data_IF_981810755835
#
_entry.id   IF_981810755835
#
_cell.length_a   1.000
_cell.length_b   1.000
_cell.length_c   1.000
_cell.angle_alpha   90.00
_cell.angle_beta   90.00
_cell.angle_gamma   90.00
#
_symmetry.space_group_name_H-M   'P 1'
#
loop_
_entity.id
_entity.type
_entity.pdbx_description
1 polymer ?
#
# COMPACT_ATOMS: atom_id res chain seq x y z
N UNK A 1 1.67 7.20 -11.93
CA UNK A 1 2.95 7.60 -12.80
C UNK A 1 3.79 7.50 -12.15
N UNK A 2 4.52 7.60 -11.33
CA UNK A 2 6.17 7.19 -10.21
C UNK A 2 6.38 6.12 -10.76
N UNK A 3 5.44 4.77 -10.14
CA UNK A 3 5.04 3.53 -10.49
C UNK A 3 5.64 3.15 -11.67
N UNK A 4 4.93 3.50 -12.72
CA UNK A 4 5.08 3.24 -14.38
C UNK A 4 5.91 3.72 -14.67
N UNK A 5 7.04 5.54 -14.01
CA UNK A 5 8.38 5.88 -14.26
C UNK A 5 9.42 4.71 -13.49
N UNK A 6 8.96 4.02 -12.48
CA UNK A 6 10.07 3.21 -12.31
C UNK A 6 10.45 2.14 -12.92
N UNK A 7 9.35 1.34 -13.38
CA UNK A 7 9.49 0.02 -13.84
C UNK A 7 10.08 0.65 -15.35
N UNK A 8 9.51 2.22 -15.79
CA UNK A 8 10.60 2.25 -17.29
C UNK A 8 12.05 2.73 -16.82
N UNK A 9 12.21 2.77 -15.47
CA UNK A 9 13.85 3.28 -15.19
C UNK A 9 14.56 2.33 -15.11
N UNK A 10 14.08 0.69 -14.82
CA UNK A 10 14.62 -0.16 -14.56
C UNK A 10 14.58 -1.15 -16.10
N UNK A 11 13.64 -0.31 -17.08
CA UNK A 11 13.77 -1.09 -18.45
C UNK A 11 14.81 -0.20 -19.27
N UNK A 12 15.92 -0.75 -19.07
CA UNK A 12 16.70 -0.02 -20.20
C UNK A 12 17.75 -0.97 -20.26
N UNK A 13 17.49 -2.06 -20.09
CA UNK A 13 18.13 -3.76 -20.43
C UNK A 13 16.76 -4.35 -21.32
N UNK A 14 16.61 -4.26 -22.32
CA UNK A 14 16.27 -5.72 -23.28
C UNK A 14 15.46 -6.00 -22.76
N UNK A 15 13.98 -6.15 -22.66
CA UNK A 15 12.63 -7.58 -22.96
C UNK A 15 11.98 -6.55 -23.19
N UNK A 16 11.18 -6.09 -24.25
CA UNK A 16 10.51 -5.48 -24.93
C UNK A 16 9.16 -6.50 -25.47
N UNK A 17 8.83 -7.19 -24.44
CA UNK A 17 7.24 -7.59 -24.51
C UNK A 17 6.09 -7.36 -24.00
N UNK A 18 5.57 -6.42 -24.37
CA UNK A 18 4.02 -5.38 -24.99
C UNK A 18 4.45 -3.92 -24.34
N UNK A 19 4.47 -3.41 -25.35
CA UNK A 19 4.36 -1.72 -25.47
C UNK A 19 2.98 -1.33 -25.48
N UNK A 20 2.38 -1.34 -24.13
CA UNK A 20 1.48 -1.33 -23.64
C UNK A 20 1.25 0.54 -23.28
N UNK A 21 0.16 1.25 -24.05
CA UNK A 21 0.38 2.53 -23.81
C UNK A 21 -0.21 2.79 -22.01
N UNK A 22 0.45 4.26 -21.32
CA UNK A 22 0.76 3.81 -20.06
C UNK A 22 -0.88 3.21 -19.41
N UNK A 23 -1.99 4.45 -20.14
CA UNK A 23 -3.33 4.17 -19.78
C UNK A 23 -3.70 2.76 -19.44
N UNK A 24 -3.24 2.18 -20.37
CA UNK A 24 -3.43 0.14 -20.30
C UNK A 24 -2.85 -0.63 -18.90
N UNK A 25 -1.83 -0.03 -18.72
CA UNK A 25 -1.08 -0.55 -17.50
C UNK A 25 -1.46 -0.21 -16.36
N UNK A 26 -2.17 1.04 -16.20
CA UNK A 26 -2.98 1.97 -15.22
C UNK A 26 -4.48 0.87 -15.53
N UNK A 27 -5.00 0.52 -16.52
CA UNK A 27 -6.18 -0.37 -16.46
C UNK A 27 -6.27 -1.89 -15.96
N UNK A 28 -5.08 -2.15 -16.15
CA UNK A 28 -4.51 -3.98 -16.20
C UNK A 28 -4.82 -3.75 -14.11
N UNK A 29 -4.05 -2.82 -14.00
CA UNK A 29 -4.09 -2.52 -12.11
C UNK A 29 -4.85 -2.54 -11.39
N UNK A 30 -5.28 -1.28 -12.45
CA UNK A 30 -6.57 -1.52 -11.64
C UNK A 30 -7.60 -1.96 -11.72
N UNK A 31 -7.91 -2.72 -12.89
CA UNK A 31 -8.62 -4.61 -13.03
C UNK A 31 -8.07 -5.54 -11.67
N UNK A 32 -7.02 -5.67 -11.93
CA UNK A 32 -6.58 -6.90 -10.86
C UNK A 32 -6.54 -6.33 -9.59
N UNK A 33 -6.67 -5.04 -9.23
CA UNK A 33 -7.26 -4.79 -8.02
C UNK A 33 -8.71 -5.10 -7.49
N UNK A 34 -9.66 -4.11 -8.38
CA UNK A 34 -10.83 -5.08 -8.42
C UNK A 34 -11.55 -6.15 -8.41
N UNK A 35 -10.43 -7.49 -9.09
CA UNK A 35 -10.50 -8.33 -8.52
C UNK A 35 -10.06 -9.05 -7.41
N UNK A 36 -9.12 -8.44 -6.84
CA UNK A 36 -8.68 -8.96 -5.41
C UNK A 36 -9.83 -8.22 -4.39
N UNK A 37 -10.19 -6.81 -4.66
CA UNK A 37 -11.45 -6.40 -4.55
C UNK A 37 -12.87 -7.17 -3.91
N UNK A 38 -12.97 -7.84 -5.38
CA UNK A 38 -14.20 -8.55 -5.69
C UNK A 38 -13.88 -9.83 -4.37
N UNK A 39 -12.71 -10.62 -4.87
CA UNK A 39 -12.57 -11.87 -4.25
C UNK A 39 -12.55 -12.06 -2.56
N UNK A 40 -11.62 -10.75 -2.28
CA UNK A 40 -12.00 -10.51 -0.33
C UNK A 40 -12.89 -10.16 0.09
N UNK A 41 -14.18 -9.74 -1.05
CA UNK A 41 -15.48 -8.63 -0.77
C UNK A 41 -16.37 -10.38 -0.83
N UNK A 42 -16.17 -11.13 -1.63
CA UNK A 42 -16.98 -12.25 -1.54
C UNK A 42 -16.29 -13.44 -0.04
N UNK A 43 -15.15 -13.45 0.34
CA UNK A 43 -14.92 -14.28 1.06
C UNK A 43 -15.40 -13.47 2.45
N UNK A 44 -14.97 -12.49 2.42
CA UNK A 44 -15.60 -11.74 3.90
C UNK A 44 -17.28 -11.47 4.20
N UNK A 45 -17.88 -11.52 2.97
CA UNK A 45 -18.99 -11.61 3.22
C UNK A 45 -20.09 -13.04 3.85
N UNK A 46 -18.76 -13.81 3.57
CA UNK A 46 -19.05 -15.31 4.59
C UNK A 46 -18.50 -15.29 5.83
N UNK A 47 -18.04 -14.89 6.50
CA UNK A 47 -17.46 -14.72 7.54
C UNK A 47 -18.53 -13.84 8.88
N UNK A 48 -18.15 -13.71 9.65
CA UNK A 48 -18.92 -12.57 10.75
C UNK A 48 -17.75 -12.69 12.39
N UNK A 49 -17.34 -11.83 12.48
CA UNK A 49 -16.46 -11.29 13.49
C UNK A 49 -15.64 -11.13 12.83
N UNK A 50 -14.52 -10.80 13.86
CA UNK A 50 -13.09 -10.10 13.72
C UNK A 50 -12.18 -10.08 12.50
N UNK A 51 -12.60 -11.19 11.34
CA UNK A 51 -11.88 -11.95 10.12
C UNK A 51 -12.30 -10.87 9.50
N UNK A 52 -13.93 -10.63 9.42
CA UNK A 52 -14.66 -9.61 8.23
C UNK A 52 -14.50 -8.54 8.81
N UNK A 53 -13.58 -7.70 10.13
CA UNK A 53 -13.38 -6.63 10.55
C UNK A 53 -12.05 -6.36 9.33
N UNK A 54 -11.17 -7.23 9.54
CA UNK A 54 -9.72 -7.37 9.40
C UNK A 54 -9.87 -7.54 7.73
N UNK A 55 -10.56 -7.95 6.86
CA UNK A 55 -10.64 -7.68 5.45
C UNK A 55 -11.73 -6.92 5.21
N UNK A 56 -12.85 -6.29 5.57
CA UNK A 56 -13.28 -4.77 5.50
C UNK A 56 -12.18 -3.54 5.36
N UNK A 57 -11.26 -3.52 6.44
CA UNK A 57 -9.91 -2.40 5.63
C UNK A 57 -9.19 -2.98 4.81
N UNK A 58 -8.78 -3.83 4.37
CA UNK A 58 -8.47 -4.34 2.97
C UNK A 58 -8.79 -4.19 2.11
N UNK A 59 -10.02 -4.33 2.16
CA UNK A 59 -11.42 -3.52 0.94
C UNK A 59 -11.45 -2.24 0.91
N UNK A 60 -11.49 -1.80 1.93
CA UNK A 60 -11.19 -0.12 1.86
C UNK A 60 -9.60 0.45 1.65
N UNK A 61 -8.73 -0.53 1.62
CA UNK A 61 -7.43 0.20 1.17
C UNK A 61 -7.45 -0.21 -0.45
N UNK A 62 -7.90 -1.47 -0.77
CA UNK A 62 -7.93 -1.20 -2.43
C UNK A 62 -8.70 -0.91 -3.08
N UNK A 63 -9.99 0.00 -2.58
CA UNK A 63 -10.52 1.18 -2.75
C UNK A 63 -9.74 2.21 -3.22
N UNK A 64 -8.71 2.63 -2.24
CA UNK A 64 -8.50 3.67 -2.17
C UNK A 64 -7.04 3.41 -3.17
N UNK A 65 -6.48 2.65 -3.26
CA UNK A 65 -5.65 2.34 -4.40
C UNK A 65 -6.19 2.52 -5.65
N UNK A 66 -7.54 1.74 -6.33
CA UNK A 66 -8.25 1.87 -7.29
C UNK A 66 -8.68 3.25 -7.90
N UNK A 67 -8.77 4.27 -6.71
CA UNK A 67 -9.52 5.91 -6.53
C UNK A 67 -7.85 6.61 -7.09
N UNK A 68 -6.73 6.32 -6.26
CA UNK A 68 -5.49 7.08 -6.10
C UNK A 68 -5.29 6.76 -7.58
N UNK A 69 -5.39 5.59 -8.11
CA UNK A 69 -4.87 5.03 -9.67
C UNK A 69 -5.71 6.14 -10.30
N UNK A 70 -7.37 5.81 -10.33
CA UNK A 70 -7.67 6.49 -11.47
C UNK A 70 -7.32 8.01 -11.41
N UNK A 71 -7.23 8.93 -9.84
CA UNK A 71 -7.57 9.91 -9.71
C UNK A 71 -5.82 10.30 -10.61
N UNK A 72 -4.91 9.58 -10.58
CA UNK A 72 -3.64 10.03 -11.08
C UNK A 72 -3.37 9.39 -12.87
N UNK A 73 -4.51 9.11 -13.01
CA UNK A 73 -4.64 9.17 -14.42
C UNK A 73 -5.30 10.21 -15.01
N UNK A 74 -6.41 10.66 -14.15
CA UNK A 74 -7.12 12.12 -14.73
C UNK A 74 -6.37 13.63 -14.27
N UNK A 75 -5.33 13.01 -13.33
CA UNK A 75 -4.36 14.74 -13.10
C UNK A 75 -3.00 13.94 -12.99
N UNK A 76 -2.68 13.56 -14.01
CA UNK A 76 -0.91 13.68 -14.47
C UNK A 76 0.25 14.64 -13.91
N UNK A 77 -0.73 15.41 -13.94
CA UNK A 77 0.79 16.67 -13.71
C UNK A 77 1.00 16.73 -11.96
N UNK A 78 0.36 16.14 -11.12
CA UNK A 78 0.74 16.68 -9.29
C UNK A 78 1.30 15.41 -8.54
N UNK A 79 2.86 15.93 -8.83
CA UNK A 79 3.92 15.03 -7.79
C UNK A 79 3.24 14.30 -6.81
N UNK A 80 2.12 15.23 -5.92
CA UNK A 80 1.41 15.03 -4.37
C UNK A 80 0.53 13.24 -4.62
N UNK A 81 -0.27 13.54 -6.01
CA UNK A 81 -0.76 12.27 -6.08
C UNK A 81 -0.43 10.97 -6.69
N UNK A 82 1.32 11.23 -7.10
CA UNK A 82 1.56 10.30 -7.56
C UNK A 82 2.32 9.72 -6.39
N UNK A 83 2.68 10.52 -5.13
CA UNK A 83 3.43 10.30 -3.77
C UNK A 83 2.30 9.96 -3.19
N UNK A 84 1.29 10.30 -3.11
CA UNK A 84 -0.36 9.65 -2.18
C UNK A 84 -0.40 7.71 -3.07
N UNK A 85 -0.43 7.49 -4.25
CA UNK A 85 -0.60 6.64 -4.63
C UNK A 85 -0.24 5.47 -4.08
N UNK A 86 1.77 5.80 -4.25
CA UNK A 86 2.68 4.92 -3.59
C UNK A 86 2.48 4.48 -2.40
N UNK A 87 2.09 5.33 -1.50
CA UNK A 87 1.57 5.45 -0.11
C UNK A 87 0.72 4.80 0.45
N UNK A 88 0.00 4.61 -0.97
CA UNK A 88 -1.84 3.64 -0.32
C UNK A 88 -1.33 2.21 -0.93
N UNK A 89 -0.83 2.21 -1.84
CA UNK A 89 -0.48 0.97 -2.42
C UNK A 89 0.87 -0.08 -1.28
N UNK A 90 2.02 0.85 -0.90
CA UNK A 90 2.32 0.44 -0.01
C UNK A 90 1.66 0.12 1.30
N UNK A 91 1.10 0.80 1.84
CA UNK A 91 -0.04 0.39 3.02
C UNK A 91 -1.22 -0.61 2.77
N UNK A 92 -1.59 -0.93 1.77
CA UNK A 92 -2.41 -2.09 1.26
C UNK A 92 -1.59 -3.32 1.13
N UNK A 93 -0.10 -3.37 0.61
CA UNK A 93 0.40 -4.14 0.68
C UNK A 93 1.19 -4.72 2.43
N UNK A 94 1.40 -4.05 3.23
CA UNK A 94 1.75 -4.40 4.52
C UNK A 94 0.49 -5.00 4.98
N UNK A 95 -0.38 -3.99 4.88
CA UNK A 95 -1.95 -4.63 5.70
C UNK A 95 -2.36 -6.11 5.26
N UNK A 96 -2.11 -6.17 3.92
CA UNK A 96 -2.40 -7.71 3.53
C UNK A 96 -1.55 -9.11 4.00
N UNK A 97 -0.31 -8.26 4.33
CA UNK A 97 0.99 -9.44 4.83
C UNK A 97 0.05 -9.43 6.39
N UNK A 98 0.21 -8.05 7.04
CA UNK A 98 -0.13 -8.41 8.67
C UNK A 98 -1.24 -8.53 8.71
N UNK A 99 -2.24 -8.88 8.41
CA UNK A 99 -3.72 -9.81 8.19
C UNK A 99 -3.35 -11.30 7.83
N UNK A 100 -2.51 -11.63 6.87
CA UNK A 100 -1.89 -13.03 6.85
C UNK A 100 -1.59 -13.38 8.24
N UNK A 101 -0.60 -12.80 8.90
CA UNK A 101 0.32 -13.02 10.08
C UNK A 101 -0.55 -12.75 10.94
N UNK A 102 -1.92 -11.81 11.28
CA UNK A 102 -2.46 -12.06 12.64
C UNK A 102 -3.50 -13.02 12.79
N UNK A 103 -3.88 -12.97 11.11
CA UNK A 103 -5.22 -14.48 11.46
C UNK A 103 -4.96 -15.85 11.44
N UNK A 104 -3.79 -16.35 10.48
CA UNK A 104 -2.82 -17.16 10.61
C UNK A 104 -1.95 -17.95 11.12
N UNK A 105 -1.10 -16.86 11.68
CA UNK A 105 -0.48 -16.75 12.25
C UNK A 105 -0.30 -16.37 13.42
N UNK A 106 1.18 -16.88 14.77
CA UNK A 106 1.36 -16.82 16.19
C UNK A 106 0.73 -15.75 17.14
N UNK A 107 0.41 -14.57 15.99
CA UNK A 107 0.13 -12.91 16.30
C UNK A 107 -1.89 -13.17 16.96
N UNK A 108 -2.02 -14.40 16.80
CA UNK A 108 -3.39 -14.19 16.84
C UNK A 108 -4.39 -14.08 18.41
N UNK A 109 -5.09 -13.58 18.34
CA UNK A 109 -5.47 -12.71 19.59
C UNK A 109 -6.00 -13.86 20.78
N UNK A 110 -5.54 -14.01 22.11
CA UNK A 110 -5.87 -14.77 23.02
C UNK A 110 -7.69 -15.55 22.93
N UNK A 111 -8.17 -16.26 23.11
CA UNK A 111 -9.70 -16.54 22.85
C UNK A 111 -10.43 -16.68 21.69
N UNK A 112 -9.44 -16.69 20.25
CA UNK A 112 -10.12 -16.71 19.31
C UNK A 112 -9.47 -18.03 18.64
N UNK A 113 -10.32 -18.87 17.79
CA UNK A 113 -9.40 -19.97 17.11
C UNK A 113 -10.10 -20.27 15.73
N UNK A 114 -9.39 -20.99 15.17
CA UNK A 114 -9.55 -20.94 13.28
C UNK A 114 -10.92 -22.63 14.03
N UNK A 115 -11.79 -22.18 13.42
CA UNK A 115 -13.13 -23.59 13.72
C UNK A 115 -13.37 -23.99 12.07
N UNK A 116 -13.16 -24.62 11.74
CA UNK A 116 -13.78 -25.41 10.21
C UNK A 116 -13.49 -24.41 9.11
N UNK A 117 -12.22 -23.68 9.27
CA UNK A 117 -12.21 -22.17 7.97
C UNK A 117 -12.85 -20.73 8.47
N UNK A 118 -13.21 -20.71 9.56
CA UNK A 118 -14.29 -19.49 9.98
C UNK A 118 -13.41 -19.57 11.57
N UNK A 119 -12.87 -18.21 11.97
CA UNK A 119 -12.06 -17.37 13.02
C UNK A 119 -13.54 -16.94 14.10
N UNK A 120 -13.35 -17.98 15.09
CA UNK A 120 -14.79 -17.66 15.73
C UNK A 120 -13.77 -17.41 17.29
N UNK A 121 -14.40 -16.17 17.77
CA UNK A 121 -13.64 -15.64 19.31
C UNK A 121 -15.05 -16.19 20.11
N UNK A 122 -14.29 -16.10 21.42
CA UNK A 122 -15.12 -17.16 22.57
C UNK A 122 -16.32 -16.03 23.21
N UNK A 123 -15.85 -14.68 23.16
CA UNK A 123 -16.54 -13.44 23.57
C UNK A 123 -16.98 -12.11 22.48
N UNK A 124 -17.51 -11.75 22.73
CA UNK A 124 -17.41 -10.29 22.10
C UNK A 124 -16.40 -9.03 22.85
N UNK A 125 -16.11 -9.29 24.06
CA UNK A 125 -14.92 -8.83 24.48
C UNK A 125 -13.50 -9.17 23.98
N UNK A 126 -12.94 -10.39 23.50
CA UNK A 126 -12.06 -10.61 22.84
C UNK A 126 -12.47 -9.87 21.39
N UNK A 127 -13.03 -10.01 20.36
CA UNK A 127 -13.40 -9.12 19.44
C UNK A 127 -12.98 -7.66 19.40
N UNK A 128 -13.61 -6.87 20.36
CA UNK A 128 -13.53 -5.89 20.63
C UNK A 128 -11.67 -5.50 20.71
N UNK A 129 -11.22 -6.43 21.49
CA UNK A 129 -9.86 -6.29 21.94
C UNK A 129 -8.91 -6.21 20.29
N UNK A 130 -9.38 -7.51 19.60
CA UNK A 130 -8.91 -7.89 18.18
C UNK A 130 -8.75 -6.29 17.58
N UNK A 131 -10.27 -5.63 17.21
CA UNK A 131 -10.40 -4.22 16.40
C UNK A 131 -9.49 -2.98 16.97
N UNK A 132 -9.43 -3.40 18.62
CA UNK A 132 -8.42 -2.10 19.10
C UNK A 132 -7.27 -2.45 18.41
N UNK A 133 -6.61 -3.52 18.63
CA UNK A 133 -5.21 -3.80 17.83
C UNK A 133 -5.56 -3.92 16.69
N UNK A 134 -6.15 -4.00 16.01
CA UNK A 134 -6.08 -3.90 14.20
C UNK A 134 -6.23 -2.03 14.48
N UNK A 135 -6.92 -1.86 14.74
CA UNK A 135 -6.97 0.18 14.75
C UNK A 135 -5.30 0.27 14.78
N UNK A 136 -5.21 0.23 16.16
CA UNK A 136 -3.53 0.37 16.66
C UNK A 136 -2.43 0.08 15.56
N UNK A 137 -2.50 -0.74 14.74
CA UNK A 137 -1.66 -1.97 14.34
C UNK A 137 -2.16 -0.84 12.60
N UNK A 138 -3.17 -0.31 12.34
CA UNK A 138 -3.19 0.83 11.28
C UNK A 138 -2.56 2.30 11.50
N UNK A 139 -2.88 2.56 12.39
CA UNK A 139 -2.36 3.47 12.99
C UNK A 139 -0.92 3.99 12.84
N UNK A 140 -0.11 2.76 13.77
CA UNK A 140 1.38 2.73 13.34
C UNK A 140 2.03 2.09 11.96
N UNK A 141 1.10 1.77 11.05
CA UNK A 141 1.52 1.38 9.29
C UNK A 141 1.22 2.78 9.22
N UNK A 142 0.29 3.64 9.25
CA UNK A 142 -0.05 4.87 8.74
C UNK A 142 1.27 5.42 8.73
N UNK A 143 1.64 5.80 10.12
CA UNK A 143 2.50 6.75 10.73
C UNK A 143 4.02 6.31 10.25
N UNK A 144 4.23 5.13 9.96
CA UNK A 144 5.28 4.33 9.86
C UNK A 144 5.99 4.90 8.29
N UNK A 145 4.74 4.71 7.71
CA UNK A 145 4.91 4.98 6.10
C UNK A 145 5.04 6.44 5.61
N UNK A 146 4.30 7.49 6.96
CA UNK A 146 4.49 8.75 6.63
C UNK A 146 5.68 9.06 6.61
N UNK A 147 6.03 8.67 8.29
CA UNK A 147 7.65 9.15 8.37
C UNK A 147 8.66 8.88 7.52
N UNK A 148 8.98 7.77 6.96
CA UNK A 148 9.50 6.97 6.01
C UNK A 148 9.82 7.67 4.71
N UNK A 149 8.05 8.09 4.11
CA UNK A 149 8.29 8.75 3.21
C UNK A 149 8.95 10.34 3.29
N UNK A 150 8.49 11.07 4.46
CA UNK A 150 8.96 12.33 4.67
C UNK A 150 10.48 11.83 5.09
N UNK A 151 11.06 11.21 5.92
CA UNK A 151 12.54 10.89 5.70
C UNK A 151 12.83 10.23 4.24
N UNK A 152 12.43 10.13 3.69
CA UNK A 152 13.19 9.82 1.89
C UNK A 152 13.01 11.27 1.63
N UNK A 153 12.18 11.85 1.52
CA UNK A 153 11.84 13.19 0.99
C UNK A 153 12.97 14.46 1.35
N UNK A 154 13.22 14.03 3.19
CA UNK A 154 14.23 14.88 3.39
C UNK A 154 15.54 14.60 2.97
N UNK A 155 15.93 13.25 3.49
CA UNK A 155 17.28 12.80 2.47
C UNK A 155 17.58 12.99 1.26
N UNK A 156 16.66 12.93 0.42
CA UNK A 156 16.54 13.72 -1.09
C UNK A 156 16.95 14.86 -1.11
N UNK A 157 16.79 15.78 -0.56
CA UNK A 157 16.48 17.06 -0.49
C UNK A 157 18.03 17.85 0.19
N UNK A 158 18.63 16.92 1.17
CA UNK A 158 19.97 17.16 1.91
C UNK A 158 20.89 16.96 0.65
N UNK A 159 20.67 16.08 0.16
CA UNK A 159 21.76 14.79 -1.02
C UNK A 159 22.03 15.98 -2.09
N UNK A 160 20.64 16.34 -2.72
CA UNK A 160 21.05 17.45 -4.09
C UNK A 160 21.34 18.57 -3.12
N UNK A 161 21.21 19.16 -1.93
CA UNK A 161 21.52 20.51 -1.43
C UNK A 161 23.32 20.45 -1.30
N UNK A 162 23.68 19.33 -0.73
CA UNK A 162 24.74 19.10 -0.78
C UNK A 162 25.81 18.92 -2.18
N UNK A 163 24.96 18.41 -3.51
CA UNK A 163 25.72 18.45 -4.70
C UNK A 163 25.57 19.63 -5.06
N UNK A 164 24.48 20.71 -5.22
CA UNK A 164 24.60 21.95 -5.96
C UNK A 164 25.57 23.10 -4.90
N UNK A 165 25.96 22.79 -3.52
CA UNK A 165 27.01 23.42 -2.81
C UNK A 165 28.45 23.06 -3.58
N UNK A 166 29.07 21.97 -4.03
CA UNK A 166 29.90 21.49 -4.36
C UNK A 166 30.20 21.91 -5.83
N UNK A 167 28.34 22.27 -6.78
CA UNK A 167 28.90 22.27 -8.08
C UNK A 167 29.15 23.87 -7.97
N UNK A 168 28.56 24.56 -7.00
CA UNK A 168 29.62 25.93 -7.14
C UNK A 168 30.18 26.34 -6.46
N UNK A 169 31.33 25.49 -6.04
CA UNK A 169 32.71 25.70 -5.71
C UNK A 169 33.73 25.35 -6.49
N UNK A 170 33.83 24.72 -7.98
CA UNK A 170 34.34 24.56 -8.61
C UNK A 170 34.43 26.18 -9.66
N UNK A 171 35.41 26.65 -9.34
CA UNK A 171 35.92 27.93 -10.11
C UNK A 171 35.99 27.87 -11.53
N UNK A 172 35.62 28.43 -12.21
CA UNK A 172 35.78 28.52 -13.92
C UNK A 172 37.21 28.90 -13.93
N UNK A 173 38.18 28.29 -14.23
CA UNK A 173 39.78 28.38 -13.99
C UNK A 173 40.07 28.02 -15.97
N UNK A 174 39.37 29.56 -16.33
CA UNK A 174 40.42 29.22 -18.14
C UNK A 174 39.66 29.31 -19.31
#
# INVERSE_FOLDING_TARGET
MAMIKILKGTSNRENDYLPLPDGALCLIASTAFCAEYFLFYFHSTTHQGLEGYYHLILVILIGLCIFSTVAGALMPTSFPVDLFNGIVITLQGLWFYQTAFTLYGPMMPNGCWLKADQIACRSKESEIRGELLANFQLFSQVLGVLVATIGAYCFAHSVNSHTDLRSSQTPEDG
#
